data_IF_412359031975
#
_entry.id   IF_412359031975
#
_cell.length_a   1.000
_cell.length_b   1.000
_cell.length_c   1.000
_cell.angle_alpha   90.00
_cell.angle_beta   90.00
_cell.angle_gamma   90.00
#
_symmetry.space_group_name_H-M   'P 1'
#
loop_
_entity.id
_entity.type
_entity.pdbx_description
1 polymer ?
#
# COMPACT_ATOMS: atom_id res chain seq x y z
N UNK A 1 55.66 -23.24 32.36
CA UNK A 1 55.26 -24.58 31.00
C UNK A 1 53.72 -25.01 31.66
N UNK A 2 52.84 -25.28 32.51
CA UNK A 2 51.98 -25.61 33.02
C UNK A 2 50.98 -25.11 33.24
N UNK A 3 51.18 -23.77 33.79
CA UNK A 3 50.37 -22.37 33.97
C UNK A 3 50.26 -21.93 32.22
N UNK A 4 50.96 -21.93 31.51
CA UNK A 4 50.39 -21.38 29.84
C UNK A 4 49.47 -22.48 29.37
N UNK A 5 50.08 -24.03 30.06
CA UNK A 5 49.11 -24.75 29.11
C UNK A 5 47.33 -24.89 29.77
N UNK A 6 47.63 -24.59 30.84
CA UNK A 6 45.87 -24.50 31.77
C UNK A 6 45.46 -22.91 30.84
N UNK A 7 45.88 -21.78 31.04
CA UNK A 7 45.67 -20.71 30.36
C UNK A 7 45.02 -20.91 28.59
N UNK A 8 45.79 -21.43 27.98
CA UNK A 8 45.63 -21.69 26.81
C UNK A 8 44.21 -23.26 26.55
N UNK A 9 44.31 -23.90 27.35
CA UNK A 9 42.80 -24.86 27.42
C UNK A 9 41.31 -23.98 28.02
N UNK A 10 41.49 -22.96 28.92
CA UNK A 10 40.87 -22.05 29.76
C UNK A 10 40.64 -21.26 28.40
N UNK A 11 41.19 -20.87 27.44
CA UNK A 11 40.96 -20.18 26.10
C UNK A 11 40.57 -20.61 25.26
N UNK A 12 40.74 -22.01 24.68
CA UNK A 12 40.07 -22.72 23.97
C UNK A 12 38.99 -23.48 24.42
N UNK A 13 38.65 -23.20 25.60
CA UNK A 13 37.01 -23.67 25.88
C UNK A 13 36.33 -22.70 25.83
N UNK A 14 36.65 -21.24 26.43
CA UNK A 14 35.88 -20.17 26.30
C UNK A 14 35.56 -19.80 24.68
N UNK A 15 36.88 -20.44 23.76
CA UNK A 15 36.39 -19.48 22.14
C UNK A 15 35.61 -21.02 21.36
N UNK A 16 35.85 -22.40 21.75
CA UNK A 16 34.84 -23.34 21.81
C UNK A 16 33.19 -22.45 21.76
N UNK A 17 33.11 -22.46 23.16
CA UNK A 17 31.40 -22.10 23.43
C UNK A 17 31.12 -20.79 22.77
N UNK A 18 31.99 -20.13 22.45
CA UNK A 18 31.90 -18.91 21.47
C UNK A 18 31.48 -19.40 19.97
N UNK A 19 31.69 -19.99 19.54
CA UNK A 19 31.63 -20.60 18.34
C UNK A 19 30.43 -21.37 18.22
N UNK A 20 30.05 -21.90 19.29
CA UNK A 20 28.68 -22.92 19.27
C UNK A 20 27.79 -21.62 19.50
N UNK A 21 27.60 -20.96 20.10
CA UNK A 21 27.00 -19.96 20.13
C UNK A 21 26.70 -19.32 18.54
N UNK A 22 27.97 -18.49 18.56
CA UNK A 22 28.13 -17.71 17.15
C UNK A 22 26.94 -18.84 15.65
N UNK A 23 27.63 -20.19 15.52
CA UNK A 23 27.03 -20.80 14.77
C UNK A 23 25.18 -21.22 14.67
N UNK A 24 24.80 -21.22 16.64
CA UNK A 24 23.39 -20.91 16.48
C UNK A 24 22.41 -20.13 15.95
N UNK A 25 23.32 -18.80 16.89
CA UNK A 25 22.65 -17.47 16.35
C UNK A 25 22.92 -17.39 14.79
N UNK A 26 23.76 -17.76 14.00
CA UNK A 26 23.86 -17.70 12.40
C UNK A 26 22.75 -18.01 11.82
N UNK A 27 22.58 -19.50 12.29
CA UNK A 27 21.28 -20.59 11.78
C UNK A 27 20.48 -19.88 12.22
N UNK A 28 19.96 -19.63 13.51
CA UNK A 28 18.53 -19.14 13.70
C UNK A 28 18.26 -17.60 12.76
N UNK A 29 19.43 -16.70 12.81
CA UNK A 29 19.56 -15.96 11.57
C UNK A 29 18.74 -16.16 9.89
N UNK A 30 19.95 -17.28 9.30
CA UNK A 30 19.48 -18.01 8.50
C UNK A 30 18.30 -18.42 7.75
N UNK A 31 17.46 -19.03 9.01
CA UNK A 31 16.28 -19.49 9.29
C UNK A 31 15.13 -18.40 8.94
N UNK A 32 15.20 -17.27 10.02
CA UNK A 32 14.34 -16.26 10.11
C UNK A 32 14.97 -15.52 8.27
N UNK A 33 15.81 -15.53 7.89
CA UNK A 33 15.94 -14.84 6.43
C UNK A 33 15.49 -15.54 5.54
N UNK A 34 15.24 -16.98 5.70
CA UNK A 34 14.92 -17.70 4.41
C UNK A 34 13.73 -18.02 4.80
N UNK A 35 12.83 -17.54 5.95
CA UNK A 35 11.18 -17.78 5.96
C UNK A 35 10.64 -17.80 5.41
N UNK A 36 9.28 -18.27 4.83
CA UNK A 36 8.36 -17.71 3.77
C UNK A 36 7.71 -16.60 4.58
N UNK A 37 7.14 -15.93 3.57
CA UNK A 37 6.32 -14.71 3.78
C UNK A 37 4.69 -15.21 3.54
N UNK A 38 3.76 -15.48 4.52
CA UNK A 38 2.13 -15.35 4.10
C UNK A 38 1.73 -14.56 3.75
N UNK A 39 1.16 -14.75 2.41
CA UNK A 39 0.05 -13.63 2.02
C UNK A 39 -1.26 -13.75 2.30
N UNK A 40 -1.95 -13.39 3.46
CA UNK A 40 -2.84 -13.63 4.51
C UNK A 40 -4.53 -13.38 4.05
N UNK A 41 -4.34 -12.07 3.50
CA UNK A 41 -5.25 -11.20 3.17
C UNK A 41 -5.07 -10.16 1.70
N UNK A 42 -5.99 -9.89 0.96
CA UNK A 42 -5.90 -8.94 0.42
C UNK A 42 -7.07 -8.36 -0.32
N UNK A 43 -7.10 -7.21 -0.76
CA UNK A 43 -8.59 -6.53 -1.46
C UNK A 43 -7.42 -5.41 -2.15
N UNK A 44 -8.42 -4.94 -3.16
CA UNK A 44 -8.16 -4.12 -4.21
C UNK A 44 -9.01 -3.12 -5.02
N UNK A 45 -9.40 -2.50 -5.90
CA UNK A 45 -10.06 -1.89 -7.18
C UNK A 45 -9.38 -1.34 -7.99
N UNK A 46 -10.00 -1.50 -9.05
CA UNK A 46 -9.42 -1.43 -10.16
C UNK A 46 -10.71 -0.97 -11.11
N UNK A 47 -10.31 -0.87 -12.51
CA UNK A 47 -11.28 0.00 -13.62
C UNK A 47 -12.37 -1.39 -13.99
N UNK A 48 -12.91 -1.11 -14.50
CA UNK A 48 -14.37 -1.80 -15.39
C UNK A 48 -15.51 -2.63 -14.01
N UNK A 49 -15.34 -1.70 -12.85
CA UNK A 49 -16.09 -2.32 -11.97
C UNK A 49 -15.66 -3.31 -10.60
N UNK A 50 -14.47 -3.52 -10.67
CA UNK A 50 -13.44 -4.86 -10.08
C UNK A 50 -13.10 -3.89 -8.63
N UNK A 51 -14.20 -4.43 -7.58
CA UNK A 51 -14.40 -4.08 -6.36
C UNK A 51 -13.22 -5.14 -5.36
N UNK A 52 -12.95 -5.77 -6.08
CA UNK A 52 -12.44 -7.71 -5.04
C UNK A 52 -11.37 -8.39 -5.53
N UNK A 53 -10.93 -9.13 -5.09
CA UNK A 53 -9.49 -10.24 -5.33
C UNK A 53 -10.21 -11.04 -6.60
N UNK A 54 -11.48 -11.61 -6.47
CA UNK A 54 -12.38 -12.53 -6.90
C UNK A 54 -13.04 -11.58 -8.46
N UNK A 55 -13.19 -10.57 -8.10
CA UNK A 55 -13.80 -9.37 -9.32
C UNK A 55 -12.96 -9.31 -10.44
N UNK A 56 -11.08 -9.17 -9.69
CA UNK A 56 -10.14 -9.28 -10.31
C UNK A 56 -9.87 -10.23 -11.46
N UNK A 57 -10.03 -11.69 -10.68
CA UNK A 57 -9.74 -12.93 -11.17
C UNK A 57 -10.52 -12.86 -12.45
N UNK A 58 -12.10 -12.80 -12.26
CA UNK A 58 -12.85 -13.21 -12.75
C UNK A 58 -12.68 -12.15 -14.20
N UNK A 59 -12.18 -11.00 -13.88
CA UNK A 59 -12.02 -9.61 -15.40
C UNK A 59 -10.60 -10.02 -16.04
N UNK A 60 -9.80 -11.24 -15.11
CA UNK A 60 -8.63 -11.76 -16.21
C UNK A 60 -8.97 -13.12 -17.03
N UNK A 61 -10.11 -14.01 -16.24
CA UNK A 61 -9.93 -15.19 -16.57
C UNK A 61 -10.84 -14.89 -18.03
N UNK A 62 -11.79 -13.71 -18.31
CA UNK A 62 -12.41 -13.26 -19.31
C UNK A 62 -11.97 -12.47 -20.14
N UNK A 63 -10.88 -12.13 -19.67
CA UNK A 63 -10.16 -11.18 -20.93
C UNK A 63 -10.54 -9.93 -21.47
N UNK A 64 -11.68 -9.53 -20.01
CA UNK A 64 -12.58 -8.38 -20.31
C UNK A 64 -11.30 -7.39 -20.48
N UNK A 65 -11.82 -6.33 -21.13
CA UNK A 65 -11.50 -4.64 -21.92
C UNK A 65 -11.88 -4.00 -21.08
N UNK A 66 -11.54 -3.17 -20.40
CA UNK A 66 -11.91 -2.53 -18.99
C UNK A 66 -11.41 -0.90 -19.58
N UNK A 67 -10.67 -0.60 -20.74
CA UNK A 67 -10.63 0.54 -20.67
C UNK A 67 -12.29 1.40 -21.22
N UNK A 68 -12.39 3.00 -20.50
CA UNK A 68 -13.75 3.62 -20.86
C UNK A 68 -13.44 4.69 -21.53
N UNK A 69 -13.99 5.60 -21.84
CA UNK A 69 -14.18 6.81 -21.64
C UNK A 69 -13.74 7.67 -20.77
N UNK A 70 -13.15 8.94 -20.77
CA UNK A 70 -12.38 9.42 -19.18
C UNK A 70 -14.05 9.86 -18.47
N UNK A 71 -13.94 10.02 -17.53
CA UNK A 71 -15.07 9.90 -16.07
C UNK A 71 -15.78 11.37 -16.44
N UNK A 72 -16.87 11.91 -16.26
CA UNK A 72 -17.53 13.02 -16.73
C UNK A 72 -17.94 13.51 -15.01
N UNK A 73 -17.71 13.11 -14.29
CA UNK A 73 -17.87 13.34 -12.66
C UNK A 73 -16.82 14.02 -11.82
N UNK A 74 -15.43 14.09 -12.33
CA UNK A 74 -14.20 14.39 -11.88
C UNK A 74 -13.79 15.97 -12.20
N UNK A 75 -15.05 16.57 -12.90
CA UNK A 75 -14.57 18.03 -13.26
C UNK A 75 -13.80 18.74 -14.14
N UNK A 76 -13.63 17.60 -14.74
CA UNK A 76 -13.05 17.54 -16.33
C UNK A 76 -13.24 18.74 -17.40
N UNK A 77 -12.79 19.62 -18.09
CA UNK A 77 -13.38 20.01 -19.51
C UNK A 77 -12.82 19.29 -19.93
N UNK A 78 -14.06 17.91 -20.65
CA UNK A 78 -13.00 16.90 -21.58
C UNK A 78 -13.21 17.53 -22.99
N UNK A 79 -14.15 18.24 -23.83
CA UNK A 79 -14.73 19.08 -24.53
C UNK A 79 -12.97 20.05 -25.40
N UNK A 80 -12.54 20.52 -23.80
CA UNK A 80 -11.82 21.67 -24.26
C UNK A 80 -10.15 20.22 -23.76
N UNK A 81 -10.23 19.32 -23.54
CA UNK A 81 -8.79 18.43 -23.19
C UNK A 81 -8.48 17.86 -24.34
N UNK A 82 -9.56 17.31 -25.37
CA UNK A 82 -8.90 16.38 -25.94
C UNK A 82 -8.58 17.37 -27.50
N UNK A 83 -7.43 16.71 -28.47
CA UNK A 83 -7.18 16.91 -29.57
C UNK A 83 -5.99 15.92 -30.27
N UNK A 84 -6.69 15.47 -31.45
CA UNK A 84 -5.97 13.85 -32.26
C UNK A 84 -4.69 14.39 -32.62
N UNK A 85 -3.95 15.99 -32.91
CA UNK A 85 -2.69 16.09 -32.96
C UNK A 85 -2.11 16.07 -31.80
N UNK A 86 -0.61 14.83 -31.47
CA UNK A 86 -0.55 15.01 -30.62
C UNK A 86 0.56 15.68 -30.24
N UNK A 87 0.98 16.54 -31.11
CA UNK A 87 2.13 18.38 -31.53
C UNK A 87 1.39 19.07 -30.46
N UNK A 88 0.05 18.87 -30.34
CA UNK A 88 -1.12 20.50 -29.61
C UNK A 88 -0.56 20.23 -28.06
N UNK A 89 0.06 21.34 -27.77
CA UNK A 89 0.14 21.56 -26.39
C UNK A 89 -1.12 21.16 -25.75
N UNK A 90 -0.96 21.25 -24.33
CA UNK A 90 -2.00 20.68 -23.45
C UNK A 90 -3.42 20.13 -23.12
N UNK A 91 -2.86 19.39 -24.58
CA UNK A 91 -4.21 18.26 -24.96
C UNK A 91 -3.93 17.26 -24.86
N UNK A 92 -4.79 16.21 -24.78
CA UNK A 92 -4.39 14.83 -24.86
C UNK A 92 -4.92 14.16 -26.27
N UNK A 93 -4.18 13.40 -27.09
CA UNK A 93 -5.05 12.60 -28.19
C UNK A 93 -5.43 11.37 -27.72
N UNK A 94 -5.28 11.01 -26.05
CA UNK A 94 -6.20 10.12 -26.29
C UNK A 94 -7.55 9.85 -25.26
N UNK A 95 -8.68 9.61 -25.73
CA UNK A 95 -10.07 9.48 -24.78
C UNK A 95 -10.44 8.84 -24.03
N UNK A 96 -9.39 7.32 -23.74
CA UNK A 96 -9.48 6.44 -23.37
C UNK A 96 -9.05 6.02 -22.10
N UNK A 97 -9.36 5.39 -20.92
CA UNK A 97 -8.29 4.84 -20.19
C UNK A 97 -8.67 4.05 -18.64
N UNK A 98 -7.81 3.33 -17.62
CA UNK A 98 -8.42 2.42 -16.83
C UNK A 98 -9.51 3.47 -16.00
N UNK A 99 -10.32 3.52 -15.56
CA UNK A 99 -10.66 4.54 -14.10
C UNK A 99 -11.61 3.81 -12.93
N UNK A 100 -10.83 4.00 -12.04
CA UNK A 100 -11.47 3.36 -10.82
C UNK A 100 -12.92 4.03 -10.36
N UNK A 101 -14.17 3.05 -10.52
CA UNK A 101 -15.25 3.84 -10.35
C UNK A 101 -15.42 4.00 -8.56
N UNK A 102 -16.55 5.15 -8.69
CA UNK A 102 -16.49 5.53 -7.11
C UNK A 102 -15.53 6.13 -6.25
N UNK A 103 -14.45 6.90 -7.06
CA UNK A 103 -13.05 6.61 -6.30
C UNK A 103 -13.36 8.23 -5.37
N UNK A 104 -14.63 8.94 -5.49
CA UNK A 104 -14.93 10.17 -4.38
C UNK A 104 -15.61 9.38 -3.28
N UNK A 105 -16.58 8.43 -3.44
CA UNK A 105 -16.80 7.40 -1.99
C UNK A 105 -15.85 7.36 -1.15
N UNK A 106 -16.63 7.76 0.00
CA UNK A 106 -15.41 7.47 1.47
C UNK A 106 -16.89 6.94 2.62
N UNK A 107 -16.13 6.36 3.48
CA UNK A 107 -17.15 6.61 4.66
C UNK A 107 -16.13 7.34 5.93
N UNK A 108 -16.32 8.72 5.98
CA UNK A 108 -15.15 9.51 7.07
C UNK A 108 -15.84 8.85 8.34
N UNK A 109 -17.10 8.84 8.80
CA UNK A 109 -17.56 8.60 10.14
C UNK A 109 -17.01 7.16 10.58
N UNK A 110 -16.92 5.95 9.71
CA UNK A 110 -16.39 4.85 10.33
C UNK A 110 -14.84 5.06 10.84
N UNK A 111 -13.79 6.05 9.80
CA UNK A 111 -12.50 6.33 10.47
C UNK A 111 -12.53 7.55 11.27
N UNK A 112 -13.72 7.74 11.56
CA UNK A 112 -13.34 8.88 12.39
C UNK A 112 -12.77 9.98 12.03
N UNK A 113 -12.85 10.47 10.69
CA UNK A 113 -12.57 11.62 10.13
C UNK A 113 -14.11 12.27 9.92
N UNK A 114 -13.78 13.88 9.81
CA UNK A 114 -14.47 14.86 9.44
C UNK A 114 -14.83 15.12 8.42
N UNK A 115 -16.36 15.48 8.19
CA UNK A 115 -16.31 15.99 6.97
C UNK A 115 -15.91 16.75 5.81
N UNK A 116 -15.25 17.96 6.76
CA UNK A 116 -14.37 18.82 6.01
C UNK A 116 -12.91 18.13 5.81
N UNK A 117 -12.42 17.55 6.24
CA UNK A 117 -11.20 16.70 6.55
C UNK A 117 -11.37 16.15 5.27
N UNK A 118 -12.09 15.01 5.20
CA UNK A 118 -12.79 13.90 4.39
C UNK A 118 -12.07 14.79 2.80
N UNK A 119 -12.80 15.48 2.24
CA UNK A 119 -12.89 16.06 1.76
C UNK A 119 -11.83 17.01 0.85
N UNK A 120 -11.03 17.47 1.76
CA UNK A 120 -9.75 17.50 1.65
C UNK A 120 -8.54 16.33 1.35
N UNK A 121 -8.90 15.00 2.18
CA UNK A 121 -7.90 13.92 1.60
C UNK A 121 -7.73 13.65 -0.21
N UNK A 122 -6.60 13.49 0.08
CA UNK A 122 -6.55 12.59 -1.42
C UNK A 122 -7.69 11.28 -1.99
N UNK A 123 -7.77 11.26 -2.51
CA UNK A 123 -8.67 9.77 -3.07
C UNK A 123 -7.53 8.67 -2.35
N UNK A 124 -6.42 8.48 -2.56
CA UNK A 124 -5.44 7.44 -2.70
C UNK A 124 -5.55 6.95 -1.08
N UNK A 125 -5.49 8.27 -0.39
CA UNK A 125 -5.33 7.72 1.05
C UNK A 125 -6.86 7.30 1.78
N UNK A 126 -7.93 7.87 0.94
CA UNK A 126 -8.86 7.10 1.12
C UNK A 126 -9.30 6.02 0.82
N UNK A 127 -8.84 5.10 -0.35
CA UNK A 127 -8.96 3.91 -0.57
C UNK A 127 -8.18 3.34 -0.15
N UNK A 128 -6.60 3.59 0.46
CA UNK A 128 -5.92 2.86 1.48
C UNK A 128 -6.96 2.70 2.47
N UNK A 129 -7.14 3.60 3.41
CA UNK A 129 -7.54 3.27 4.54
C UNK A 129 -8.67 1.96 4.42
N UNK A 130 -9.94 2.17 3.51
CA UNK A 130 -10.86 1.14 3.06
C UNK A 130 -9.97 -0.24 2.45
N UNK A 131 -9.04 -0.18 2.28
CA UNK A 131 -8.35 -1.22 1.22
C UNK A 131 -7.58 -1.94 1.79
N UNK A 132 -7.06 -1.46 3.47
CA UNK A 132 -6.12 -2.06 4.36
C UNK A 132 -7.38 -2.60 5.31
N UNK A 133 -8.70 -2.29 5.74
CA UNK A 133 -9.05 -2.68 6.70
C UNK A 133 -10.02 -3.92 5.68
N UNK A 134 -10.33 -3.74 4.66
CA UNK A 134 -11.06 -5.32 3.77
C UNK A 134 -10.36 -6.44 3.89
N UNK A 135 -8.80 -5.76 3.99
CA UNK A 135 -8.03 -7.06 3.55
C UNK A 135 -7.92 -7.58 4.62
N UNK A 136 -7.56 -7.06 6.30
CA UNK A 136 -7.32 -7.72 7.23
C UNK A 136 -8.63 -8.03 7.77
N UNK A 137 -9.93 -8.02 7.22
CA UNK A 137 -11.44 -8.61 7.43
C UNK A 137 -11.45 -9.92 6.84
N UNK A 138 -11.20 -9.78 5.18
CA UNK A 138 -10.76 -11.05 4.54
C UNK A 138 -9.49 -12.02 5.10
N UNK A 139 -8.89 -11.46 5.97
CA UNK A 139 -7.90 -12.35 6.29
C UNK A 139 -8.52 -13.33 7.59
N UNK A 140 -9.72 -12.54 7.95
CA UNK A 140 -10.13 -13.12 9.65
C UNK A 140 -9.44 -12.41 11.01
N UNK A 141 -8.91 -11.08 10.58
CA UNK A 141 -8.63 -10.65 11.36
C UNK A 141 -9.13 -9.33 11.99
N UNK A 142 -9.14 -9.52 13.38
CA UNK A 142 -9.79 -8.41 13.86
C UNK A 142 -8.74 -7.25 13.85
N UNK A 143 -9.30 -5.64 12.89
CA UNK A 143 -8.25 -4.65 13.27
C UNK A 143 -8.01 -3.76 14.19
N UNK A 144 -8.88 -3.87 15.08
CA UNK A 144 -8.99 -3.39 16.34
C UNK A 144 -7.99 -3.86 17.47
N UNK A 145 -7.79 -5.25 17.37
CA UNK A 145 -6.30 -5.46 17.75
C UNK A 145 -5.29 -5.64 17.66
N UNK A 146 -4.74 -5.10 16.30
CA UNK A 146 -3.56 -4.59 15.73
C UNK A 146 -2.92 -3.62 16.50
N UNK A 147 -3.78 -2.41 16.85
CA UNK A 147 -3.53 -1.35 17.68
C UNK A 147 -2.45 -1.35 19.07
N UNK A 148 -0.99 -0.67 19.06
CA UNK A 148 -0.37 -1.51 19.54
C UNK A 148 0.72 -2.46 19.59
N UNK A 149 0.56 -3.12 18.14
CA UNK A 149 1.48 -4.36 18.40
C UNK A 149 2.58 -3.90 17.17
N UNK A 150 2.99 -4.71 16.36
CA UNK A 150 4.53 -4.92 15.58
C UNK A 150 4.31 -5.04 14.75
N UNK A 151 2.94 -4.08 13.86
CA UNK A 151 1.97 -4.02 12.69
C UNK A 151 3.14 -3.08 11.70
N UNK A 152 3.34 -3.22 10.79
CA UNK A 152 4.17 -2.45 9.95
C UNK A 152 3.16 -1.97 8.43
N UNK A 153 3.31 -0.67 8.41
CA UNK A 153 2.68 -0.52 6.75
C UNK A 153 3.56 0.22 6.21
N UNK A 154 3.69 -0.39 4.95
CA UNK A 154 4.69 -0.35 4.02
C UNK A 154 3.78 -0.18 2.22
N UNK A 155 3.34 1.34 2.20
CA UNK A 155 2.69 1.76 0.81
C UNK A 155 3.66 2.73 -0.29
N UNK A 156 3.56 2.34 -1.34
CA UNK A 156 3.85 3.17 -2.41
C UNK A 156 2.99 3.92 -3.10
N UNK A 157 3.10 5.21 -3.07
CA UNK A 157 1.90 6.43 -3.16
C UNK A 157 2.79 7.23 -4.14
N UNK A 158 2.22 7.98 -5.76
CA UNK A 158 3.01 9.14 -5.85
C UNK A 158 1.75 10.60 -5.59
N UNK A 159 2.59 11.59 -5.76
CA UNK A 159 2.09 12.53 -5.43
C UNK A 159 0.56 13.19 -6.70
N UNK A 160 -0.42 12.87 -6.29
CA UNK A 160 -1.65 13.10 -7.45
C UNK A 160 -1.70 14.90 -6.97
N UNK A 161 -2.33 15.38 -8.15
CA UNK A 161 -2.72 16.80 -7.73
C UNK A 161 -4.13 17.37 -7.35
N UNK A 162 -4.41 16.01 -6.67
CA UNK A 162 -5.88 16.29 -5.73
C UNK A 162 -5.85 17.44 -4.92
N UNK A 163 -6.87 18.29 -4.83
CA UNK A 163 -6.97 19.82 -4.25
C UNK A 163 -5.88 21.04 -4.71
N UNK A 164 -4.51 20.66 -5.41
CA UNK A 164 -3.61 21.68 -5.99
C UNK A 164 -3.83 22.96 -6.61
N UNK A 165 -5.38 22.89 -6.64
CA UNK A 165 -6.10 24.19 -7.72
C UNK A 165 -7.21 24.61 -6.60
N UNK A 166 -7.77 23.45 -5.90
CA UNK A 166 -8.68 24.06 -4.99
C UNK A 166 -8.38 25.53 -4.03
N UNK A 167 -9.21 26.39 -3.65
CA UNK A 167 -9.66 26.96 -2.62
C UNK A 167 -9.31 26.51 -1.78
N UNK A 168 -8.68 27.01 -0.37
CA UNK A 168 -8.10 26.33 1.42
C UNK A 168 -9.20 26.06 1.50
N UNK A 169 -9.04 24.39 1.68
CA UNK A 169 -9.78 23.91 2.67
C UNK A 169 -9.28 23.23 3.58
N UNK A 170 -9.90 23.78 4.88
CA UNK A 170 -9.24 22.75 6.30
C UNK A 170 -9.38 21.26 6.53
N UNK A 171 -8.11 21.27 6.09
CA UNK A 171 -8.09 19.73 6.52
C UNK A 171 -6.63 19.23 5.88
N UNK A 172 -5.95 18.18 6.70
CA UNK A 172 -4.38 17.65 6.06
C UNK A 172 -4.51 16.88 4.60
N UNK A 173 -3.96 17.67 3.53
CA UNK A 173 -4.08 16.81 1.89
C UNK A 173 -3.49 15.43 2.23
N UNK A 174 -2.45 15.15 2.95
CA UNK A 174 -1.27 14.11 2.38
C UNK A 174 -1.14 14.44 4.48
N UNK A 175 -1.23 13.28 5.29
CA UNK A 175 -0.68 12.84 6.39
C UNK A 175 0.51 12.24 6.19
N UNK A 176 1.44 11.55 7.16
CA UNK A 176 2.45 10.74 7.43
C UNK A 176 3.60 11.01 6.67
N UNK A 177 3.89 11.92 6.15
CA UNK A 177 5.08 12.61 5.33
C UNK A 177 5.75 13.10 6.46
N UNK A 178 6.90 12.07 6.96
CA UNK A 178 8.44 12.61 7.77
C UNK A 178 9.29 12.83 6.73
#
# INVERSE_FOLDING_TARGET
>A
MVDQLQHATEALRKALVQVERLKRTNRALLERSSEPIAIVGMSCRFPGGVDSPEGLWQMVADARDVMSEFPTDRGWDLAGLFDPDPDVRHKSYARTGGFVDGVADFDPAFFGISPSEALAMDPQHRMLLELSWEALERAGIDPTGLRGSATGVFAGLIVGGYGMLAEEIEGCRLTGMT
#
